data_IF_978302843214
#
_entry.id   IF_978302843214
#
_cell.length_a   1.000
_cell.length_b   1.000
_cell.length_c   1.000
_cell.angle_alpha   90.00
_cell.angle_beta   90.00
_cell.angle_gamma   90.00
#
_symmetry.space_group_name_H-M   'P 1'
#
loop_
_entity.id
_entity.type
_entity.pdbx_description
1 polymer ?
#
# COMPACT_ATOMS: atom_id res chain seq x y z
N UNK A 1 -13.28 -37.44 -2.11
CA UNK A 1 -14.12 -35.78 -2.58
C UNK A 1 -13.82 -34.98 -0.99
N UNK A 2 -13.16 -34.32 -1.48
CA UNK A 2 -12.81 -33.08 -0.33
C UNK A 2 -13.37 -31.62 -0.85
N UNK A 3 -14.23 -31.34 -0.16
CA UNK A 3 -15.36 -30.39 0.08
C UNK A 3 -14.61 -28.96 -0.02
N UNK A 4 -14.08 -28.23 -1.08
CA UNK A 4 -13.81 -26.89 -1.00
C UNK A 4 -14.38 -26.29 -0.10
N UNK A 5 -14.49 -25.57 1.14
CA UNK A 5 -15.05 -24.40 1.96
C UNK A 5 -15.08 -23.09 1.33
N UNK A 6 -15.80 -22.67 0.61
CA UNK A 6 -16.19 -21.39 0.15
C UNK A 6 -16.30 -20.90 1.61
N UNK A 7 -15.19 -20.23 1.50
CA UNK A 7 -14.92 -18.70 2.68
C UNK A 7 -15.86 -17.62 2.16
N UNK A 8 -17.04 -17.15 2.46
CA UNK A 8 -17.40 -15.75 1.91
C UNK A 8 -16.56 -14.33 2.21
N UNK A 9 -16.14 -14.14 1.37
CA UNK A 9 -15.51 -12.66 1.85
C UNK A 9 -16.06 -12.18 2.90
N UNK A 10 -15.22 -11.79 4.06
CA UNK A 10 -15.68 -10.70 5.56
C UNK A 10 -15.51 -9.52 4.88
N UNK A 11 -16.95 -8.70 4.77
CA UNK A 11 -17.19 -7.37 4.93
C UNK A 11 -16.48 -6.33 5.18
N UNK A 12 -15.30 -6.49 5.82
CA UNK A 12 -14.42 -5.64 6.43
C UNK A 12 -12.95 -5.87 5.22
N UNK A 13 -13.18 -6.79 4.46
CA UNK A 13 -11.73 -6.77 3.27
C UNK A 13 -12.11 -5.80 2.50
N UNK A 14 -10.37 -5.24 2.04
CA UNK A 14 -10.11 -4.29 1.14
C UNK A 14 -9.93 -2.70 1.58
N UNK A 15 -10.07 -2.55 2.84
CA UNK A 15 -10.26 -0.90 3.65
C UNK A 15 -8.36 -0.95 4.22
N UNK A 16 -7.91 -0.43 3.95
CA UNK A 16 -6.40 -0.25 4.66
C UNK A 16 -5.87 1.28 5.32
N UNK A 17 -5.47 1.74 5.96
CA UNK A 17 -5.12 2.89 6.30
C UNK A 17 -3.94 3.24 5.95
N UNK A 18 -3.28 4.46 5.47
CA UNK A 18 -2.09 4.74 5.05
C UNK A 18 -1.77 6.13 5.87
N UNK A 19 -0.65 6.30 6.05
CA UNK A 19 -0.30 7.11 7.22
C UNK A 19 1.17 7.75 6.25
N UNK A 20 1.26 9.25 6.91
CA UNK A 20 2.00 9.51 6.18
C UNK A 20 2.40 10.36 5.10
N UNK A 21 2.78 11.69 4.92
CA UNK A 21 2.71 12.71 3.61
C UNK A 21 2.98 11.69 2.44
N UNK A 22 4.02 11.50 2.46
CA UNK A 22 4.30 10.67 1.11
C UNK A 22 4.04 9.67 0.82
N UNK A 23 3.50 8.73 1.46
CA UNK A 23 2.70 7.37 0.81
C UNK A 23 1.24 7.64 0.73
N UNK A 24 0.40 8.93 1.34
CA UNK A 24 -0.66 9.62 1.20
C UNK A 24 -0.67 10.11 -0.07
N UNK A 25 0.28 10.92 -0.61
CA UNK A 25 0.54 11.70 -1.73
C UNK A 25 0.86 10.59 -2.98
N UNK A 26 1.57 9.64 -2.71
CA UNK A 26 1.67 8.61 -3.94
C UNK A 26 0.47 7.72 -4.02
N UNK A 27 -0.69 7.06 -3.04
CA UNK A 27 -1.51 6.73 -2.98
C UNK A 27 -2.78 7.70 -4.03
N UNK A 28 -2.63 8.95 -3.42
CA UNK A 28 -3.72 10.11 -3.63
C UNK A 28 -3.57 10.12 -5.40
N UNK A 29 -1.98 10.06 -5.80
CA UNK A 29 -1.54 10.40 -7.30
C UNK A 29 -1.67 8.85 -8.30
N UNK A 30 -2.17 7.79 -7.43
CA UNK A 30 -2.52 6.19 -8.02
C UNK A 30 -3.96 6.25 -8.44
N UNK A 31 -4.14 6.53 -9.78
CA UNK A 31 -5.30 6.14 -10.77
C UNK A 31 -5.87 4.88 -10.49
N UNK A 32 -4.92 3.48 -10.03
CA UNK A 32 -5.49 2.42 -9.93
C UNK A 32 -6.13 2.34 -8.59
N UNK A 33 -5.86 3.30 -7.41
CA UNK A 33 -6.13 3.18 -6.21
C UNK A 33 -7.20 4.01 -6.11
N UNK A 34 -8.28 3.16 -5.57
CA UNK A 34 -9.66 3.56 -5.12
C UNK A 34 -9.84 4.12 -3.59
N UNK A 35 -9.46 5.15 -3.44
CA UNK A 35 -9.63 6.43 -1.98
C UNK A 35 -10.73 6.64 -1.91
N UNK A 36 -11.11 6.49 -0.54
CA UNK A 36 -12.19 6.45 0.19
C UNK A 36 -12.61 7.82 1.12
N UNK A 37 -11.76 8.26 2.10
CA UNK A 37 -11.49 8.86 2.85
C UNK A 37 -10.04 9.60 3.15
N UNK A 38 -10.05 11.07 2.82
CA UNK A 38 -8.70 11.90 3.31
C UNK A 38 -9.07 12.24 5.02
N UNK A 39 -8.17 11.81 6.09
CA UNK A 39 -8.61 12.34 7.04
C UNK A 39 -6.98 13.34 7.40
N UNK A 40 -6.99 14.63 7.78
CA UNK A 40 -6.28 15.69 8.21
C UNK A 40 -6.23 16.57 9.46
N UNK A 41 -5.27 16.94 9.90
CA UNK A 41 -5.24 17.75 10.99
C UNK A 41 -5.19 19.21 10.59
N UNK A 42 -5.47 19.81 10.94
CA UNK A 42 -6.25 21.08 10.73
C UNK A 42 -5.09 22.03 10.53
N UNK A 43 -3.96 21.35 10.64
CA UNK A 43 -2.39 22.39 10.64
C UNK A 43 -1.94 21.87 8.82
N UNK A 44 -2.75 20.68 8.10
CA UNK A 44 -2.48 19.50 6.86
C UNK A 44 -3.77 20.69 5.78
N UNK A 45 -4.24 21.18 6.23
CA UNK A 45 -5.40 21.85 5.13
C UNK A 45 -4.66 22.64 3.53
N UNK A 46 -3.50 22.96 4.09
CA UNK A 46 -2.79 23.18 2.74
C UNK A 46 -2.42 21.81 1.51
N UNK A 47 -2.04 21.05 2.28
CA UNK A 47 -2.15 19.08 1.75
C UNK A 47 -3.48 18.93 1.50
N UNK A 48 -4.56 18.96 2.01
CA UNK A 48 -5.73 18.13 1.09
C UNK A 48 -5.93 19.16 -0.05
N UNK A 49 -5.98 20.74 -0.30
CA UNK A 49 -6.31 21.51 -1.11
C UNK A 49 -5.54 21.31 -2.36
N UNK A 50 -4.23 20.59 -2.31
CA UNK A 50 -3.42 20.34 -3.44
C UNK A 50 -3.85 18.57 -3.84
N UNK A 51 -4.49 18.17 -3.44
CA UNK A 51 -5.35 16.46 -3.76
C UNK A 51 -6.95 17.03 -3.79
N UNK A 52 -7.72 17.86 -3.16
CA UNK A 52 -8.93 17.97 -3.28
C UNK A 52 -9.58 17.34 -4.62
N UNK A 53 -9.09 17.46 -6.08
CA UNK A 53 -9.95 16.29 -7.60
C UNK A 53 -9.83 14.76 -7.12
N UNK A 54 -8.60 14.30 -6.38
CA UNK A 54 -8.26 12.87 -6.56
C UNK A 54 -8.85 12.17 -5.05
N UNK A 55 -9.68 13.12 -4.50
CA UNK A 55 -10.55 12.16 -3.08
C UNK A 55 -11.70 12.61 -3.17
N UNK A 56 -12.71 11.94 -2.82
CA UNK A 56 -14.33 12.92 -2.64
C UNK A 56 -14.96 13.32 -1.51
N UNK A 57 -13.82 12.70 0.07
CA UNK A 57 -14.65 13.10 0.93
C UNK A 57 -13.12 13.44 1.68
N UNK A 58 -13.36 14.77 2.35
CA UNK A 58 -11.95 15.13 3.10
C UNK A 58 -12.20 15.33 4.65
N UNK A 59 -11.94 14.92 5.09
CA UNK A 59 -12.45 15.33 7.08
C UNK A 59 -11.43 16.20 7.34
N UNK A 60 -11.60 16.93 8.18
CA UNK A 60 -10.44 18.09 8.96
C UNK A 60 -11.08 17.83 10.48
N UNK A 61 -9.43 17.27 11.32
CA UNK A 61 -10.11 17.69 12.37
C UNK A 61 -8.50 18.43 13.18
N UNK A 62 -9.78 18.76 14.64
CA UNK A 62 -8.22 19.53 15.44
C UNK A 62 -7.32 18.62 15.39
N UNK A 63 -6.24 19.47 16.03
CA UNK A 63 -5.27 18.41 16.78
C UNK A 63 -4.98 17.56 16.98
N UNK A 64 -5.86 18.00 18.40
CA UNK A 64 -5.95 17.02 19.88
C UNK A 64 -6.75 16.09 19.24
N UNK A 65 -7.69 16.24 18.36
CA UNK A 65 -8.48 14.73 18.09
C UNK A 65 -8.51 14.37 17.24
N UNK A 66 -7.50 14.44 15.83
CA UNK A 66 -6.63 13.91 15.17
C UNK A 66 -5.31 13.29 15.94
N UNK A 67 -4.45 13.53 17.00
CA UNK A 67 -3.76 12.61 17.75
C UNK A 67 -4.32 11.84 18.40
N UNK A 68 -5.76 11.81 19.08
CA UNK A 68 -6.32 11.26 19.83
C UNK A 68 -7.03 9.76 19.29
N UNK A 69 -7.20 9.96 17.78
CA UNK A 69 -7.62 8.67 17.25
C UNK A 69 -5.97 8.25 16.38
N UNK A 70 -5.36 8.77 15.54
CA UNK A 70 -4.39 8.74 15.36
C UNK A 70 -2.86 8.72 15.63
N UNK A 71 -2.22 8.81 16.97
CA UNK A 71 -1.81 9.06 17.34
C UNK A 71 -0.84 10.23 17.26
N UNK A 72 0.34 10.50 17.57
CA UNK A 72 1.61 11.64 17.34
C UNK A 72 1.92 11.68 15.84
N UNK A 73 1.96 13.26 15.68
CA UNK A 73 2.09 13.51 14.24
C UNK A 73 3.37 13.03 13.67
N UNK A 74 4.67 12.57 14.64
CA UNK A 74 5.79 12.05 14.19
C UNK A 74 5.48 10.26 12.88
N UNK A 75 4.15 9.93 13.40
CA UNK A 75 3.83 8.85 13.01
C UNK A 75 3.10 9.01 11.84
N UNK A 76 1.99 10.00 11.70
CA UNK A 76 1.09 9.99 10.59
C UNK A 76 1.30 11.18 9.62
N UNK A 77 1.93 12.42 10.26
CA UNK A 77 2.49 13.35 10.03
C UNK A 77 1.02 14.37 9.43
N UNK A 78 0.25 13.95 10.26
CA UNK A 78 -1.41 15.02 10.40
C UNK A 78 -1.99 14.38 9.26
N UNK A 79 -1.68 13.69 8.09
CA UNK A 79 -2.45 12.91 7.01
C UNK A 79 -1.84 11.20 7.03
N UNK A 80 -4.11 11.07 6.75
CA UNK A 80 -4.32 9.48 7.10
C UNK A 80 -5.14 9.19 5.30
N UNK A 81 -4.94 8.36 5.10
CA UNK A 81 -5.95 7.91 4.23
C UNK A 81 -6.33 6.65 3.98
N UNK A 82 -8.05 6.48 4.25
CA UNK A 82 -8.38 5.31 4.18
C UNK A 82 -8.90 4.83 2.23
N UNK A 83 -8.39 3.86 2.42
CA UNK A 83 -8.01 3.31 0.96
C UNK A 83 -8.53 1.76 0.63
N UNK A 84 -9.03 1.44 -0.63
CA UNK A 84 -9.07 0.34 -0.66
C UNK A 84 -7.75 -0.70 -1.22
N UNK A 85 -7.76 -1.58 -0.95
CA UNK A 85 -6.58 -2.38 -1.55
C UNK A 85 -6.26 -2.43 -3.26
N UNK A 86 -4.53 -2.65 -3.31
CA UNK A 86 -4.19 -2.55 -4.46
C UNK A 86 -4.27 -3.90 -5.17
N UNK A 87 -4.89 -4.11 -6.34
CA UNK A 87 -4.73 -5.57 -6.88
C UNK A 87 -4.07 -5.55 -8.16
N UNK A 88 -2.92 -6.13 -7.96
CA UNK A 88 -1.67 -7.11 -8.37
C UNK A 88 -2.52 -8.22 -9.65
N UNK A 89 -1.54 -7.96 -10.28
CA UNK A 89 -1.95 -9.40 -11.46
C UNK A 89 -1.28 -10.79 -10.78
N UNK A 90 -2.17 -11.35 -11.35
CA UNK A 90 -1.46 -12.96 -10.96
C UNK A 90 -0.53 -13.25 -11.41
N UNK A 91 0.69 -14.18 -10.57
CA UNK A 91 2.12 -14.09 -10.72
C UNK A 91 1.96 -14.68 -12.10
N UNK A 92 1.23 -15.76 -12.53
CA UNK A 92 1.41 -16.04 -13.99
C UNK A 92 1.29 -15.12 -15.32
N UNK A 93 0.54 -14.15 -14.81
CA UNK A 93 0.35 -12.81 -15.99
C UNK A 93 1.03 -12.31 -15.79
N UNK A 94 1.45 -11.93 -14.63
CA UNK A 94 2.86 -11.46 -14.51
C UNK A 94 4.45 -11.96 -15.07
N UNK A 95 4.43 -12.83 -14.68
CA UNK A 95 5.92 -13.20 -15.37
C UNK A 95 5.32 -13.09 -16.84
N UNK A 96 4.61 -14.02 -17.38
CA UNK A 96 4.25 -13.85 -18.60
C UNK A 96 4.57 -12.42 -19.82
N UNK A 97 3.95 -11.54 -18.85
CA UNK A 97 4.25 -9.88 -19.38
C UNK A 97 5.71 -9.49 -19.27
N UNK A 98 6.45 -9.81 -18.01
CA UNK A 98 7.92 -9.69 -17.70
C UNK A 98 8.82 -10.62 -18.41
N UNK A 99 9.00 -11.79 -18.89
CA UNK A 99 9.47 -12.22 -19.86
C UNK A 99 9.37 -12.17 -21.48
N UNK A 100 8.71 -11.27 -21.34
CA UNK A 100 8.61 -10.28 -23.18
C UNK A 100 9.48 -9.17 -23.33
N UNK A 101 9.92 -9.32 -22.01
CA UNK A 101 10.86 -7.54 -21.91
C UNK A 101 12.29 -8.18 -22.09
N UNK A 102 13.03 -7.46 -22.64
CA UNK A 102 14.51 -7.56 -22.90
C UNK A 102 15.17 -7.39 -21.71
N UNK A 103 14.84 -6.94 -20.73
CA UNK A 103 15.30 -6.70 -19.53
C UNK A 103 14.30 -6.78 -18.34
N UNK A 104 14.23 -7.44 -17.22
CA UNK A 104 13.55 -7.30 -16.24
C UNK A 104 14.16 -7.98 -14.93
N UNK A 105 14.19 -7.25 -13.65
CA UNK A 105 14.83 -7.53 -12.41
C UNK A 105 13.23 -7.80 -11.63
N UNK A 106 13.34 -9.16 -11.45
CA UNK A 106 12.13 -9.57 -10.17
C UNK A 106 12.95 -9.88 -9.12
N UNK A 107 12.54 -9.26 -7.99
CA UNK A 107 12.97 -10.02 -6.33
C UNK A 107 12.29 -10.94 -5.46
N UNK A 108 12.86 -11.66 -5.09
CA UNK A 108 12.07 -12.96 -4.39
C UNK A 108 12.87 -12.86 -3.09
N UNK A 109 12.26 -12.56 -2.23
CA UNK A 109 11.97 -12.59 -0.79
C UNK A 109 11.62 -13.81 0.10
N UNK A 110 12.92 -14.82 0.70
CA UNK A 110 12.39 -16.13 1.60
C UNK A 110 12.32 -15.30 2.79
N UNK A 111 11.71 -15.78 3.56
CA UNK A 111 11.63 -15.63 4.87
C UNK A 111 12.24 -14.28 5.37
N UNK A 112 11.57 -12.87 4.62
CA UNK A 112 11.58 -11.69 4.89
C UNK A 112 9.94 -11.34 5.37
N UNK A 113 10.17 -11.39 6.99
CA UNK A 113 8.44 -10.97 8.07
C UNK A 113 8.13 -10.40 8.49
N UNK A 114 9.37 -8.59 8.77
CA UNK A 114 9.76 -7.65 8.71
C UNK A 114 8.69 -6.58 7.98
N UNK A 115 7.63 -5.88 8.37
CA UNK A 115 7.20 -5.11 7.35
C UNK A 115 7.91 -3.98 6.79
N UNK A 116 8.69 -3.02 7.68
CA UNK A 116 9.94 -2.40 8.00
C UNK A 116 10.78 -2.46 6.53
N UNK A 117 11.41 -3.56 6.97
CA UNK A 117 12.48 -4.58 5.57
C UNK A 117 12.00 -4.50 4.29
N UNK A 118 10.89 -5.05 3.89
CA UNK A 118 9.92 -5.13 2.86
C UNK A 118 9.46 -3.63 2.83
N UNK A 119 9.24 -2.94 3.10
CA UNK A 119 8.96 -1.59 3.19
C UNK A 119 10.52 -1.00 2.20
N UNK A 120 11.66 -1.30 2.89
CA UNK A 120 12.98 -0.45 2.95
C UNK A 120 13.50 -1.56 0.86
N UNK A 121 12.93 -2.54 1.38
CA UNK A 121 13.04 -3.17 0.15
C UNK A 121 12.50 -3.07 -1.46
N UNK A 122 11.55 -2.34 -0.97
CA UNK A 122 9.87 -1.65 -2.19
C UNK A 122 10.72 -0.49 -2.33
N UNK A 123 11.39 0.43 -1.63
CA UNK A 123 12.24 1.35 -2.02
C UNK A 123 13.45 1.49 -3.33
N UNK A 124 13.77 0.48 -2.66
CA UNK A 124 15.00 0.41 -3.61
C UNK A 124 14.45 -0.58 -4.91
N UNK A 125 13.50 -1.25 -4.74
CA UNK A 125 13.13 -1.64 -6.10
C UNK A 125 12.79 -0.30 -6.93
N UNK A 126 11.82 0.35 -6.31
CA UNK A 126 11.03 1.36 -7.12
C UNK A 126 12.73 2.28 -7.90
N UNK A 127 13.29 2.48 -7.08
CA UNK A 127 14.69 3.30 -7.95
C UNK A 127 15.43 2.62 -8.81
N UNK A 128 15.54 1.47 -8.45
CA UNK A 128 16.12 0.29 -9.95
C UNK A 128 15.48 0.06 -10.61
N UNK A 129 13.81 0.35 -10.84
CA UNK A 129 13.08 0.02 -11.79
C UNK A 129 12.68 -1.45 -11.85
N UNK A 130 12.89 -2.58 -10.76
CA UNK A 130 12.76 -3.82 -10.58
C UNK A 130 10.82 -3.75 -10.75
N UNK A 131 10.99 -4.85 -12.14
CA UNK A 131 9.48 -5.04 -12.18
C UNK A 131 8.41 -5.27 -10.69
N UNK A 132 8.84 -6.22 -9.86
CA UNK A 132 8.30 -6.24 -8.60
C UNK A 132 8.84 -7.18 -7.83
N UNK A 133 8.20 -7.88 -6.64
CA UNK A 133 8.48 -8.41 -5.37
C UNK A 133 7.77 -10.11 -5.42
N UNK A 134 8.60 -10.93 -5.07
CA UNK A 134 7.91 -12.34 -5.03
C UNK A 134 8.16 -12.51 -3.21
N UNK A 135 7.02 -13.13 -2.71
CA UNK A 135 7.03 -13.17 -1.55
C UNK A 135 6.47 -14.79 -1.21
N UNK A 136 7.04 -15.42 -0.16
CA UNK A 136 6.61 -16.77 0.07
C UNK A 136 5.24 -16.69 0.79
N UNK A 137 4.73 -18.25 0.47
CA UNK A 137 3.49 -18.09 1.04
C UNK A 137 3.19 -18.17 2.58
N UNK A 138 4.30 -18.81 3.48
CA UNK A 138 4.03 -18.40 4.28
C UNK A 138 4.58 -17.79 5.25
N UNK A 139 4.70 -16.62 6.24
CA UNK A 139 4.92 -15.81 7.21
C UNK A 139 5.57 -14.36 6.26
N UNK A 140 4.79 -14.23 4.98
CA UNK A 140 4.41 -12.91 3.82
C UNK A 140 4.09 -11.59 4.63
N UNK A 141 4.37 -10.49 5.10
CA UNK A 141 3.35 -9.46 5.68
C UNK A 141 2.13 -9.31 4.92
N UNK A 142 1.35 -8.84 5.15
CA UNK A 142 0.41 -8.39 4.44
C UNK A 142 0.54 -6.82 4.36
N UNK A 143 0.08 -6.30 3.45
CA UNK A 143 0.76 -4.53 3.51
C UNK A 143 0.01 -3.56 4.44
N UNK A 144 0.41 -3.59 5.51
CA UNK A 144 0.12 -3.45 6.62
C UNK A 144 0.59 -1.62 6.72
N UNK A 145 -0.07 -0.63 7.19
CA UNK A 145 0.52 0.42 7.37
C UNK A 145 1.39 0.82 7.53
N UNK A 146 2.30 -0.01 8.44
CA UNK A 146 3.84 -0.08 8.89
C UNK A 146 4.83 -0.19 7.31
N UNK A 147 4.48 -1.21 6.34
CA UNK A 147 4.73 -1.19 5.17
C UNK A 147 4.62 0.05 4.27
N UNK A 148 3.32 0.41 4.34
CA UNK A 148 3.15 1.39 3.50
C UNK A 148 3.58 2.62 3.87
N UNK A 149 3.95 3.21 5.39
CA UNK A 149 5.16 4.19 6.02
C UNK A 149 6.59 3.89 5.46
N UNK A 150 6.65 2.37 5.58
CA UNK A 150 8.26 2.50 5.66
C UNK A 150 8.53 2.16 4.11
N UNK A 151 8.08 2.14 2.92
CA UNK A 151 7.84 1.87 1.33
C UNK A 151 7.85 3.41 1.00
N UNK A 152 7.27 4.53 1.70
CA UNK A 152 7.25 5.98 1.43
C UNK A 152 6.82 5.99 -0.06
N UNK A 153 5.52 5.90 -0.58
CA UNK A 153 5.19 5.67 -1.58
C UNK A 153 5.53 4.45 -2.77
N UNK A 154 6.43 3.98 -2.76
CA UNK A 154 6.87 2.64 -3.44
C UNK A 154 5.98 1.64 -3.41
N UNK A 155 4.94 1.44 -2.49
CA UNK A 155 4.17 0.70 -2.56
C UNK A 155 3.10 0.68 -3.69
N UNK A 156 3.39 2.10 -4.10
CA UNK A 156 1.87 2.19 -5.30
C UNK A 156 2.34 1.63 -6.29
N UNK A 157 3.92 1.58 -7.10
CA UNK A 157 4.53 1.02 -7.88
C UNK A 157 5.16 0.01 -8.12
N UNK A 158 5.67 -1.04 -7.03
CA UNK A 158 6.26 -2.09 -6.97
C UNK A 158 4.95 -3.20 -7.02
N UNK A 159 4.83 -4.18 -7.94
CA UNK A 159 4.30 -4.67 -7.83
C UNK A 159 4.24 -6.49 -6.66
N UNK A 160 3.82 -6.24 -5.91
CA UNK A 160 4.12 -7.28 -4.44
C UNK A 160 2.84 -8.37 -5.03
N UNK A 161 3.49 -9.74 -5.39
CA UNK A 161 3.06 -10.62 -5.78
C UNK A 161 3.53 -11.93 -4.31
N UNK A 162 2.44 -12.72 -4.09
CA UNK A 162 2.57 -13.56 -3.51
C UNK A 162 2.54 -15.18 -4.23
N UNK A 163 3.05 -15.92 -3.37
CA UNK A 163 3.04 -17.82 -3.99
C UNK A 163 1.72 -18.22 -3.29
N UNK A 164 0.98 -18.04 -3.20
CA UNK A 164 -0.03 -17.93 -2.61
C UNK A 164 -1.08 -18.42 -3.76
N UNK A 165 -1.23 -17.99 -5.03
CA UNK A 165 -1.58 -17.91 -5.95
C UNK A 165 -1.44 -18.89 -6.96
N UNK A 166 -0.94 -20.36 -6.74
CA UNK A 166 0.16 -21.20 -7.69
C UNK A 166 -1.52 -22.42 -7.63
#
# INVERSE_FOLDING_TARGET
MTKFRNNKPNKNQGIHTIFGQHSVKAALQNDKRKNIELIISKNQTNFAKKYESNIQKITILPQNEFTRRFGNDNTTQGVVLKTKDLTWPGLEEFVKVESKKSKSVILILDQVTDPQNIGSIMRSCALFDCAGIIVGKDNSPELTSSLYKSASGAAEIVNYLSLIHI
#
